data_IF_973091049136
#
_entry.id   IF_973091049136
#
_cell.length_a   1.000
_cell.length_b   1.000
_cell.length_c   1.000
_cell.angle_alpha   90.00
_cell.angle_beta   90.00
_cell.angle_gamma   90.00
#
_symmetry.space_group_name_H-M   'P 1'
#
loop_
_entity.id
_entity.type
_entity.pdbx_description
1 polymer ?
#
# COMPACT_ATOMS: atom_id res chain seq x y z
N UNK A 1 71.54 -85.96 16.83
CA UNK A 1 72.67 -84.73 16.74
C UNK A 1 72.04 -83.44 15.87
N UNK A 2 71.05 -82.73 16.80
CA UNK A 2 70.75 -81.17 16.31
C UNK A 2 71.71 -80.21 16.20
N UNK A 3 72.37 -79.58 14.85
CA UNK A 3 72.95 -78.27 14.36
C UNK A 3 72.00 -77.30 14.49
N UNK A 4 72.68 -76.39 15.74
CA UNK A 4 71.66 -75.19 15.66
C UNK A 4 72.38 -74.19 14.77
N UNK A 5 71.38 -74.15 13.82
CA UNK A 5 72.02 -72.50 13.08
C UNK A 5 71.57 -71.32 13.39
N UNK A 6 72.46 -70.43 13.66
CA UNK A 6 72.30 -69.24 13.89
C UNK A 6 72.48 -68.37 12.94
N UNK A 7 71.29 -67.70 12.98
CA UNK A 7 71.08 -66.54 12.09
C UNK A 7 72.15 -65.36 12.22
N UNK A 8 72.92 -65.55 11.19
CA UNK A 8 73.59 -64.66 10.57
C UNK A 8 72.66 -63.20 10.35
N UNK A 9 72.76 -61.97 11.16
CA UNK A 9 72.56 -61.12 10.93
C UNK A 9 73.72 -60.08 10.20
N UNK A 10 72.92 -59.64 8.89
CA UNK A 10 73.88 -59.00 7.92
C UNK A 10 73.47 -57.41 8.00
N UNK A 11 72.82 -56.89 8.73
CA UNK A 11 72.58 -55.50 9.09
C UNK A 11 72.80 -55.03 10.11
N UNK A 12 73.97 -53.59 9.97
CA UNK A 12 74.61 -53.24 11.37
C UNK A 12 73.40 -52.38 12.17
N UNK A 13 73.99 -52.37 13.08
CA UNK A 13 72.72 -51.82 14.22
C UNK A 13 72.55 -50.14 13.21
N UNK A 14 73.34 -49.36 12.87
CA UNK A 14 73.24 -48.44 12.71
C UNK A 14 71.92 -48.64 11.27
N UNK A 15 72.26 -48.87 10.76
CA UNK A 15 71.68 -48.89 9.30
C UNK A 15 70.16 -49.56 9.78
N UNK A 16 69.76 -50.49 10.37
CA UNK A 16 68.48 -50.45 11.12
C UNK A 16 67.82 -49.16 11.92
N UNK A 17 68.58 -48.97 12.67
CA UNK A 17 68.05 -47.55 13.14
C UNK A 17 67.47 -46.55 12.24
N UNK A 18 68.25 -45.94 11.28
CA UNK A 18 67.98 -45.50 10.52
C UNK A 18 66.88 -45.72 9.55
N UNK A 19 66.59 -46.94 9.13
CA UNK A 19 65.53 -47.63 8.12
C UNK A 19 64.22 -47.42 9.13
N UNK A 20 64.03 -47.23 10.42
CA UNK A 20 63.47 -47.70 11.43
C UNK A 20 62.99 -46.08 11.44
N UNK A 21 63.67 -44.65 11.60
CA UNK A 21 63.51 -43.38 11.85
C UNK A 21 62.80 -43.35 10.35
N UNK A 22 63.58 -43.60 9.08
CA UNK A 22 62.90 -43.22 7.71
C UNK A 22 61.58 -43.92 7.94
N UNK A 23 61.01 -45.06 8.19
CA UNK A 23 59.63 -45.68 8.21
C UNK A 23 58.80 -45.00 9.61
N UNK A 24 59.43 -44.68 10.31
CA UNK A 24 58.52 -43.55 11.15
C UNK A 24 58.15 -41.81 10.40
N UNK A 25 58.96 -42.00 10.13
CA UNK A 25 58.75 -40.78 9.20
C UNK A 25 57.52 -40.76 7.83
N UNK A 26 57.63 -41.59 7.34
CA UNK A 26 56.60 -42.00 6.28
C UNK A 26 55.41 -42.24 6.67
N UNK A 27 55.21 -42.87 8.10
CA UNK A 27 54.16 -43.42 8.48
C UNK A 27 53.46 -41.90 9.15
N UNK A 28 54.44 -40.68 9.79
CA UNK A 28 53.99 -39.28 10.34
C UNK A 28 53.44 -38.60 8.79
N UNK A 29 53.85 -38.72 8.26
CA UNK A 29 53.54 -37.33 6.92
C UNK A 29 52.51 -38.16 6.47
N UNK A 30 52.66 -39.68 6.49
CA UNK A 30 51.11 -40.12 5.77
C UNK A 30 49.64 -39.40 7.05
N UNK A 31 50.01 -40.02 8.23
CA UNK A 31 49.09 -39.49 9.32
C UNK A 31 48.71 -37.75 8.92
N UNK A 32 50.10 -37.08 8.86
CA UNK A 32 49.61 -35.72 8.75
C UNK A 32 49.11 -35.08 7.75
N UNK A 33 49.04 -36.31 6.52
CA UNK A 33 48.83 -36.00 4.74
C UNK A 33 47.24 -36.22 5.14
N UNK A 34 46.89 -37.49 5.81
CA UNK A 34 45.45 -37.89 5.88
C UNK A 34 45.02 -36.75 6.78
N UNK A 35 45.13 -35.75 7.76
CA UNK A 35 44.70 -34.89 8.50
C UNK A 35 44.80 -33.86 8.36
N UNK A 36 45.10 -33.25 7.07
CA UNK A 36 45.25 -32.49 6.56
C UNK A 36 44.10 -32.49 4.96
N UNK A 37 43.95 -33.78 4.81
CA UNK A 37 42.89 -33.91 4.07
C UNK A 37 41.64 -33.68 4.42
N UNK A 38 41.50 -34.33 5.64
CA UNK A 38 39.97 -34.36 6.03
C UNK A 38 39.74 -33.18 6.34
N UNK A 39 40.51 -32.43 7.22
CA UNK A 39 40.36 -30.68 7.92
C UNK A 39 39.98 -29.95 6.09
N UNK A 40 40.52 -30.03 5.35
CA UNK A 40 40.29 -29.64 3.91
C UNK A 40 38.82 -29.99 3.07
N UNK A 41 38.77 -30.85 3.48
CA UNK A 41 37.54 -31.14 2.74
C UNK A 41 36.41 -30.75 3.67
N UNK A 42 36.61 -30.57 5.37
CA UNK A 42 35.11 -29.84 5.96
C UNK A 42 35.84 -28.58 5.52
N UNK A 43 36.21 -27.96 5.69
CA UNK A 43 36.75 -26.64 5.20
C UNK A 43 35.98 -26.12 4.35
N UNK A 44 36.62 -26.95 3.20
CA UNK A 44 35.67 -26.44 1.76
C UNK A 44 34.39 -26.54 2.13
N UNK A 45 33.90 -27.65 2.19
CA UNK A 45 32.41 -27.77 2.68
C UNK A 45 31.33 -26.45 3.19
N UNK A 46 32.03 -26.59 4.53
CA UNK A 46 31.75 -25.25 5.23
C UNK A 46 31.30 -23.89 4.39
N UNK A 47 32.87 -23.64 3.62
CA UNK A 47 32.91 -22.26 2.95
C UNK A 47 31.71 -22.56 1.82
N UNK A 48 31.42 -23.59 1.03
CA UNK A 48 30.80 -23.59 -0.18
C UNK A 48 29.20 -23.03 0.41
N UNK A 49 28.77 -23.74 1.76
CA UNK A 49 27.75 -23.33 2.69
C UNK A 49 27.54 -22.58 2.59
N UNK A 50 28.27 -21.43 3.00
CA UNK A 50 28.69 -19.84 3.49
C UNK A 50 28.15 -19.43 2.29
N UNK A 51 28.91 -19.63 1.59
CA UNK A 51 28.65 -18.54 -0.14
C UNK A 51 26.81 -18.63 -0.60
N UNK A 52 26.53 -19.87 -0.37
CA UNK A 52 25.12 -20.19 -1.19
C UNK A 52 23.57 -19.98 0.03
N UNK A 53 24.61 -19.50 1.43
CA UNK A 53 24.05 -19.19 2.15
C UNK A 53 24.04 -17.22 2.01
N UNK A 54 24.85 -17.26 1.66
CA UNK A 54 25.08 -15.20 1.61
C UNK A 54 24.66 -14.86 0.33
N UNK A 55 24.51 -15.73 -0.88
CA UNK A 55 23.75 -15.59 -2.24
C UNK A 55 22.25 -15.50 -1.81
N UNK A 56 21.73 -16.14 -1.24
CA UNK A 56 20.25 -16.58 -0.61
C UNK A 56 20.02 -15.50 -0.05
N UNK A 57 20.61 -15.31 1.22
CA UNK A 57 20.10 -13.90 1.59
C UNK A 57 20.30 -12.41 1.15
N UNK A 58 21.05 -12.62 0.15
CA UNK A 58 21.69 -11.55 -1.09
C UNK A 58 20.10 -11.11 -1.90
N UNK A 59 19.56 -12.75 -2.50
CA UNK A 59 18.54 -12.40 -3.49
C UNK A 59 17.17 -12.14 -2.24
N UNK A 60 17.14 -12.96 -1.21
CA UNK A 60 15.72 -12.88 -0.55
C UNK A 60 15.48 -11.15 -0.17
N UNK A 61 16.98 -10.40 0.41
CA UNK A 61 16.79 -9.01 0.24
C UNK A 61 16.46 -8.68 -1.11
N UNK A 62 16.72 -8.39 -1.92
CA UNK A 62 16.53 -8.26 -3.21
C UNK A 62 15.03 -7.98 -3.16
N UNK A 63 14.39 -9.22 -2.86
CA UNK A 63 13.02 -9.54 -3.07
C UNK A 63 12.21 -8.71 -1.80
N UNK A 64 12.69 -8.38 -0.66
CA UNK A 64 12.16 -8.04 0.32
C UNK A 64 12.21 -6.54 -0.55
N UNK A 65 13.14 -5.75 -1.11
CA UNK A 65 12.85 -4.13 -1.18
C UNK A 65 11.99 -4.23 -2.36
N UNK A 66 11.57 -4.99 -3.19
CA UNK A 66 11.02 -5.40 -4.55
C UNK A 66 9.51 -5.49 -3.39
N UNK A 67 9.00 -5.94 -2.99
CA UNK A 67 8.04 -6.19 -2.35
C UNK A 67 7.72 -4.88 -1.44
N UNK A 68 8.50 -4.31 -0.74
CA UNK A 68 8.02 -3.07 -0.19
C UNK A 68 8.50 -1.72 -0.97
N UNK A 69 8.68 -1.61 -2.43
CA UNK A 69 8.47 -0.49 -3.47
C UNK A 69 6.41 -0.93 -3.85
N UNK A 70 6.43 -2.55 -3.84
CA UNK A 70 5.14 -2.55 -4.26
C UNK A 70 4.21 -2.01 -3.39
N UNK A 71 4.24 -2.69 -1.79
CA UNK A 71 3.47 -2.09 -1.36
C UNK A 71 3.40 -0.55 -0.73
N UNK A 72 4.13 0.19 -0.66
CA UNK A 72 4.22 1.67 -0.95
C UNK A 72 3.13 2.36 -2.38
N UNK A 73 3.56 1.46 -3.61
CA UNK A 73 2.52 1.89 -4.48
C UNK A 73 1.19 1.81 -4.20
N UNK A 74 0.83 0.02 -3.92
CA UNK A 74 -0.15 0.29 -3.19
C UNK A 74 -0.82 0.94 -2.25
N UNK A 75 -0.26 1.39 -1.26
CA UNK A 75 -0.62 2.37 -0.01
C UNK A 75 -0.90 3.96 -0.88
N UNK A 76 -0.12 4.62 -1.89
CA UNK A 76 -1.01 5.51 -2.45
C UNK A 76 -2.25 4.86 -3.59
N UNK A 77 -2.08 4.01 -4.04
CA UNK A 77 -3.13 3.68 -4.46
C UNK A 77 -4.50 3.57 -3.86
N UNK A 78 -4.98 3.32 -2.83
CA UNK A 78 -5.69 3.37 -1.51
C UNK A 78 -5.79 4.29 -1.17
N UNK A 79 -4.83 4.91 -0.76
CA UNK A 79 -5.14 6.34 -0.41
C UNK A 79 -5.60 7.19 -1.49
N UNK A 80 -6.03 6.81 -2.42
CA UNK A 80 -6.50 8.02 -3.64
C UNK A 80 -7.82 6.83 -3.55
N UNK A 81 -8.35 5.73 -3.27
CA UNK A 81 -10.21 5.81 -3.39
C UNK A 81 -10.69 6.03 -2.18
N UNK A 82 -11.24 7.00 -2.19
CA UNK A 82 -12.35 8.01 -1.56
C UNK A 82 -12.84 6.95 -0.29
N UNK A 83 -12.60 7.53 0.47
CA UNK A 83 -13.27 6.74 1.70
C UNK A 83 -14.57 6.40 1.40
N UNK A 84 -15.58 5.59 0.97
CA UNK A 84 -16.54 5.30 1.28
C UNK A 84 -17.32 4.55 2.39
N UNK A 85 -16.61 5.05 3.74
CA UNK A 85 -17.33 5.07 4.51
C UNK A 85 -18.26 6.01 5.34
N UNK A 86 -17.62 7.17 5.13
CA UNK A 86 -18.67 8.97 4.93
C UNK A 86 -19.60 8.71 3.86
N UNK A 87 -19.72 7.93 2.65
CA UNK A 87 -20.95 7.80 1.97
C UNK A 87 -21.65 6.55 2.49
N UNK A 88 -21.10 5.44 3.03
CA UNK A 88 -22.07 5.14 3.89
C UNK A 88 -22.83 5.09 5.04
N UNK A 89 -21.65 6.20 6.14
CA UNK A 89 -22.57 6.68 6.79
C UNK A 89 -24.01 7.64 6.40
N UNK A 90 -23.88 8.45 5.23
CA UNK A 90 -24.69 9.15 4.57
C UNK A 90 -25.69 8.17 4.28
N UNK A 91 -25.66 7.04 3.80
CA UNK A 91 -26.52 6.19 3.37
C UNK A 91 -27.40 5.90 4.34
N UNK A 92 -27.28 5.56 5.85
CA UNK A 92 -27.55 5.00 7.53
C UNK A 92 -28.25 6.19 7.66
N UNK A 93 -28.21 7.20 7.26
CA UNK A 93 -28.29 8.66 8.14
C UNK A 93 -29.68 8.40 7.53
N UNK A 94 -29.62 8.41 6.06
CA UNK A 94 -31.16 8.21 4.69
C UNK A 94 -32.27 7.35 5.23
N UNK A 95 -31.82 5.93 5.85
CA UNK A 95 -32.48 4.98 5.91
C UNK A 95 -32.93 4.67 7.16
N UNK A 96 -32.39 5.48 7.74
CA UNK A 96 -32.75 4.81 9.73
C UNK A 96 -33.66 6.36 10.05
N UNK A 97 -33.77 7.57 9.38
CA UNK A 97 -34.82 8.46 9.54
C UNK A 97 -36.07 8.61 9.17
N UNK A 98 -36.76 7.80 9.03
CA UNK A 98 -38.21 7.65 8.68
C UNK A 98 -39.04 8.88 8.82
N UNK A 99 -38.42 9.88 9.46
CA UNK A 99 -39.28 11.32 9.61
C UNK A 99 -38.66 12.78 8.79
N UNK A 100 -37.14 12.18 8.53
CA UNK A 100 -36.59 13.07 7.70
C UNK A 100 -37.16 13.17 6.29
N UNK A 101 -37.75 13.50 5.70
CA UNK A 101 -37.58 14.18 3.91
C UNK A 101 -36.42 14.00 3.05
N UNK A 102 -35.38 13.31 3.95
CA UNK A 102 -34.01 14.20 3.07
C UNK A 102 -34.22 13.64 1.27
N UNK A 103 -34.65 12.10 1.26
CA UNK A 103 -34.66 11.44 0.03
C UNK A 103 -35.39 12.07 -0.53
N UNK A 104 -36.49 13.08 -0.17
CA UNK A 104 -37.65 13.91 -1.28
C UNK A 104 -36.28 15.27 -1.69
N UNK A 105 -36.14 15.57 -0.56
CA UNK A 105 -34.96 16.60 -0.51
C UNK A 105 -33.35 16.92 -1.81
N UNK A 106 -33.20 15.55 -1.49
CA UNK A 106 -32.16 14.79 -2.77
C UNK A 106 -32.13 14.70 -3.72
N UNK A 107 -33.69 14.28 -3.81
CA UNK A 107 -34.09 13.96 -5.21
C UNK A 107 -34.96 15.27 -5.94
N UNK A 108 -35.71 16.39 -4.88
CA UNK A 108 -35.78 17.62 -5.45
C UNK A 108 -34.42 18.40 -6.14
N UNK A 109 -33.26 18.57 -5.46
CA UNK A 109 -32.16 19.02 -5.63
C UNK A 109 -31.63 18.72 -7.00
N UNK A 110 -31.57 17.14 -7.10
CA UNK A 110 -30.94 16.23 -8.14
C UNK A 110 -31.77 16.78 -9.54
N UNK A 111 -33.38 16.72 -9.51
CA UNK A 111 -34.30 17.09 -10.73
C UNK A 111 -34.01 18.88 -10.95
N UNK A 112 -33.45 19.74 -10.00
CA UNK A 112 -33.83 20.92 -10.43
C UNK A 112 -32.53 21.54 -10.54
N UNK A 113 -31.47 21.03 -10.31
CA UNK A 113 -30.29 20.92 -10.72
C UNK A 113 -29.94 21.03 -12.45
N UNK A 114 -29.30 21.81 -12.76
CA UNK A 114 -29.07 22.03 -14.42
C UNK A 114 -27.95 21.12 -14.25
N UNK A 115 -27.50 20.90 -15.77
CA UNK A 115 -26.42 20.23 -15.87
C UNK A 115 -25.08 20.31 -16.15
N UNK A 116 -25.02 21.59 -15.90
CA UNK A 116 -24.00 22.66 -15.34
C UNK A 116 -23.28 23.25 -14.03
N UNK A 117 -24.40 22.20 -13.25
CA UNK A 117 -24.47 22.48 -11.60
C UNK A 117 -23.87 21.06 -10.97
N UNK A 118 -22.90 21.10 -10.16
CA UNK A 118 -22.66 20.04 -9.74
C UNK A 118 -22.55 20.67 -8.19
N UNK A 119 -23.07 19.46 -7.29
CA UNK A 119 -23.75 19.88 -5.69
C UNK A 119 -22.43 18.55 -5.32
N UNK A 120 -21.14 19.23 -4.92
CA UNK A 120 -20.22 18.27 -3.69
C UNK A 120 -20.80 17.86 -3.01
N UNK A 121 -21.72 18.67 -1.73
CA UNK A 121 -21.83 18.19 -0.31
C UNK A 121 -23.05 18.91 -0.33
N UNK A 122 -23.58 17.91 0.54
CA UNK A 122 -25.15 18.23 1.21
C UNK A 122 -24.67 18.12 2.99
N UNK A 123 -25.55 18.42 3.45
CA UNK A 123 -25.31 19.15 5.03
C UNK A 123 -26.95 18.68 5.39
N UNK A 124 -27.11 18.29 6.20
CA UNK A 124 -28.84 18.43 6.48
C UNK A 124 -29.16 18.08 8.21
N UNK A 125 -29.52 19.35 9.08
CA UNK A 125 -29.55 19.15 10.55
C UNK A 125 -31.15 20.05 10.52
N UNK A 126 -32.06 19.12 11.78
CA UNK A 126 -33.07 19.41 11.87
C UNK A 126 -34.18 20.50 11.13
N UNK A 127 -34.34 20.48 9.86
CA UNK A 127 -35.16 20.70 8.61
C UNK A 127 -34.13 21.97 7.77
N UNK A 128 -33.01 22.03 8.08
CA UNK A 128 -32.22 22.75 7.11
C UNK A 128 -30.91 22.44 6.64
N UNK A 129 -31.15 22.53 4.87
CA UNK A 129 -29.71 21.95 4.29
C UNK A 129 -28.63 22.87 3.48
N UNK A 130 -27.84 22.77 4.33
CA UNK A 130 -26.55 23.40 3.19
C UNK A 130 -26.29 22.28 2.43
N UNK A 131 -25.93 23.18 1.17
CA UNK A 131 -25.60 22.57 0.10
C UNK A 131 -24.00 23.35 -0.48
N UNK A 132 -23.20 22.47 -0.97
CA UNK A 132 -22.14 23.38 -1.21
C UNK A 132 -21.63 22.78 -2.64
N UNK A 133 -21.43 23.56 -3.71
CA UNK A 133 -21.22 22.98 -5.05
C UNK A 133 -20.56 24.11 -6.04
N UNK A 134 -20.67 23.71 -6.74
CA UNK A 134 -19.75 24.61 -8.56
C UNK A 134 -20.51 24.82 -9.41
N UNK A 135 -20.63 25.72 -9.98
CA UNK A 135 -21.57 25.75 -11.40
C UNK A 135 -20.55 26.37 -12.65
N UNK A 136 -20.32 25.23 -13.69
CA UNK A 136 -19.78 25.48 -15.07
C UNK A 136 -20.17 26.46 -16.05
N UNK A 137 -19.43 26.65 -17.19
CA UNK A 137 -19.84 27.63 -18.37
C UNK A 137 -20.54 26.44 -18.94
N UNK A 138 -21.33 26.64 -19.99
CA UNK A 138 -22.37 26.06 -20.67
C UNK A 138 -22.44 26.65 -21.86
N UNK A 139 -23.22 26.25 -23.16
CA UNK A 139 -22.82 26.94 -24.35
C UNK A 139 -24.13 28.15 -24.27
N UNK A 140 -24.94 28.11 -23.07
CA UNK A 140 -26.13 29.22 -23.23
C UNK A 140 -25.65 30.32 -22.18
N UNK A 141 -25.41 30.10 -20.98
CA UNK A 141 -24.83 30.92 -19.92
C UNK A 141 -23.78 30.67 -19.33
N UNK A 142 -23.57 31.88 -18.78
CA UNK A 142 -22.42 31.96 -17.69
C UNK A 142 -22.52 31.03 -16.15
N UNK A 143 -21.46 30.48 -15.68
CA UNK A 143 -21.70 30.08 -14.35
C UNK A 143 -22.60 30.96 -13.33
N UNK A 144 -22.47 31.91 -13.32
CA UNK A 144 -23.04 33.01 -12.37
C UNK A 144 -24.65 32.80 -12.74
N UNK A 145 -24.64 32.88 -14.40
CA UNK A 145 -26.22 32.94 -14.35
C UNK A 145 -27.36 31.76 -14.20
N UNK A 146 -26.57 30.57 -14.58
CA UNK A 146 -26.87 28.80 -14.26
C UNK A 146 -26.55 29.10 -13.01
N UNK A 147 -26.42 29.62 -11.35
CA UNK A 147 -26.29 29.22 -10.54
C UNK A 147 -27.73 30.58 -10.02
N UNK A 148 -28.18 31.11 -10.79
CA UNK A 148 -29.53 32.11 -10.67
C UNK A 148 -30.14 31.31 -10.63
N UNK A 149 -30.31 30.83 -12.22
CA UNK A 149 -31.30 29.82 -12.69
C UNK A 149 -31.67 28.78 -11.60
N UNK A 150 -30.48 28.42 -10.99
CA UNK A 150 -31.18 26.99 -9.96
C UNK A 150 -31.64 27.70 -8.89
N UNK A 151 -30.76 28.65 -8.28
CA UNK A 151 -31.30 29.57 -7.12
C UNK A 151 -33.17 29.70 -7.07
N UNK A 152 -33.19 30.31 -8.49
CA UNK A 152 -35.18 30.59 -8.81
C UNK A 152 -35.79 29.20 -8.90
N UNK A 153 -35.00 28.16 -9.06
CA UNK A 153 -35.79 27.22 -9.43
C UNK A 153 -35.90 26.52 -8.03
N UNK A 154 -35.05 26.34 -6.94
CA UNK A 154 -35.09 26.10 -5.79
C UNK A 154 -36.16 26.68 -5.39
N UNK A 155 -36.35 27.72 -5.35
CA UNK A 155 -37.20 28.72 -4.87
C UNK A 155 -38.32 28.39 -5.44
N UNK A 156 -39.02 28.61 -6.72
CA UNK A 156 -40.21 28.15 -7.47
C UNK A 156 -41.09 26.77 -7.01
N UNK A 157 -39.68 25.84 -6.67
CA UNK A 157 -40.46 24.61 -6.01
C UNK A 157 -40.98 24.98 -4.98
N UNK A 158 -41.31 25.36 -4.10
CA UNK A 158 -41.95 25.51 -3.02
C UNK A 158 -41.43 24.37 -1.39
N UNK A 159 -40.86 23.58 -1.99
CA UNK A 159 -40.12 22.60 -1.33
C UNK A 159 -39.44 23.39 -0.26
N UNK A 160 -38.86 24.84 -0.86
CA UNK A 160 -37.99 25.18 0.50
C UNK A 160 -38.54 26.70 0.83
N UNK A 161 -38.39 26.89 2.19
CA UNK A 161 -39.43 27.65 2.77
C UNK A 161 -38.07 29.07 2.73
N UNK A 162 -37.39 29.01 2.66
CA UNK A 162 -36.07 29.91 2.46
C UNK A 162 -35.23 29.48 1.36
N UNK A 163 -34.03 29.37 1.20
CA UNK A 163 -33.32 30.01 0.06
C UNK A 163 -32.31 30.97 -0.03
N UNK A 164 -31.22 30.40 0.65
CA UNK A 164 -30.19 31.48 1.18
C UNK A 164 -28.82 31.02 0.47
N UNK A 165 -27.87 32.62 -0.30
CA UNK A 165 -26.66 32.18 -0.49
C UNK A 165 -25.60 32.76 0.59
N UNK A 166 -24.48 31.80 1.20
CA UNK A 166 -23.63 32.26 2.17
C UNK A 166 -22.60 32.60 1.80
N UNK A 167 -21.86 31.66 0.69
CA UNK A 167 -20.67 32.04 -0.07
C UNK A 167 -20.81 32.09 -1.83
N UNK A 168 -20.30 32.93 -2.30
CA UNK A 168 -20.20 32.67 -4.18
C UNK A 168 -18.58 32.85 -4.24
N UNK A 169 -17.98 31.99 -4.84
CA UNK A 169 -16.68 32.72 -5.24
C UNK A 169 -16.15 32.35 -6.77
N UNK A 170 -15.64 33.04 -7.07
CA UNK A 170 -14.86 32.33 -9.00
C UNK A 170 -13.58 31.67 -8.55
N UNK A 171 -13.87 30.89 -8.89
CA UNK A 171 -12.20 29.22 -8.57
C UNK A 171 -11.67 28.71 -10.34
N UNK A 172 -10.79 28.73 -10.18
CA UNK A 172 -10.02 27.57 -10.92
C UNK A 172 -9.67 26.06 -10.69
N UNK A 173 -10.65 25.59 -11.57
CA UNK A 173 -10.98 24.08 -11.44
C UNK A 173 -10.09 23.36 -12.47
N UNK A 174 -9.73 22.35 -12.59
CA UNK A 174 -9.41 21.43 -13.86
C UNK A 174 -9.16 22.61 -15.08
N UNK A 175 -8.01 23.68 -14.89
CA UNK A 175 -8.15 24.78 -16.10
C UNK A 175 -9.39 25.20 -16.44
N UNK A 176 -10.22 24.97 -15.84
CA UNK A 176 -11.92 25.72 -16.44
C UNK A 176 -12.34 26.86 -14.97
N UNK A 177 -12.41 27.94 -15.67
CA UNK A 177 -12.70 29.04 -14.50
C UNK A 177 -14.18 28.52 -14.04
N UNK A 178 -15.00 28.33 -12.71
CA UNK A 178 -15.93 27.78 -12.02
C UNK A 178 -16.41 28.96 -11.22
N UNK A 179 -17.48 29.07 -10.59
CA UNK A 179 -18.24 29.32 -9.66
C UNK A 179 -18.29 28.35 -8.72
N UNK A 180 -17.70 28.38 -7.19
CA UNK A 180 -18.05 27.59 -6.28
C UNK A 180 -19.45 28.85 -5.24
N UNK A 181 -20.26 28.01 -4.67
CA UNK A 181 -20.98 28.43 -3.77
C UNK A 181 -21.68 27.62 -2.72
N UNK A 182 -22.39 28.27 -1.77
CA UNK A 182 -22.54 27.82 -0.66
C UNK A 182 -24.50 28.08 -0.47
N UNK A 183 -25.08 27.16 -0.56
CA UNK A 183 -26.44 27.93 0.19
C UNK A 183 -27.37 27.18 1.33
N UNK A 184 -27.60 28.01 1.99
CA UNK A 184 -28.77 27.17 3.34
C UNK A 184 -30.03 27.44 2.60
N UNK A 185 -30.59 26.16 2.86
CA UNK A 185 -31.91 25.79 2.59
C UNK A 185 -32.95 25.58 4.03
N UNK A 186 -33.70 26.10 4.00
CA UNK A 186 -34.76 25.74 5.03
C UNK A 186 -36.07 24.93 4.18
N UNK A 187 -35.92 23.94 5.05
CA UNK A 187 -37.08 23.02 4.62
C UNK A 187 -38.77 23.63 5.06
N UNK A 188 -39.80 23.80 3.75
CA UNK A 188 -41.09 24.24 4.28
C UNK A 188 -42.06 22.85 5.11
N UNK A 189 -42.23 23.22 5.76
CA UNK A 189 -43.05 22.63 6.89
C UNK A 189 -44.40 22.22 5.66
N UNK A 190 -45.34 20.84 5.86
CA UNK A 190 -46.44 21.31 5.17
C UNK A 190 -47.38 21.23 6.03
N UNK A 191 -48.17 22.44 5.54
CA UNK A 191 -49.52 22.61 6.28
C UNK A 191 -50.46 21.40 6.65
N UNK A 192 -50.55 20.97 7.38
CA UNK A 192 -51.75 19.55 7.43
C UNK A 192 -52.94 20.36 6.99
#
# INVERSE_FOLDING_TARGET
MNMNMRDINFLTPEYKEKLGVSQNLKKAVLIAGVFFLINGAIFFGIHMKQKNLEKNIHETKREIAFNQEEIKKLEVEIGKIPDLTDKIEIIEEIFSDKKTRISEVLYTIQTLAPENIWVDTMHHEGGNVRIKGISYLNSEMTPEQNLYDFEDKLIESGDFSQVKHDYLKIEERDGNKVMAFEFSLVISDEEE
#
